data_IF_693300352909
#
_entry.id   IF_693300352909
#
_cell.length_a   1.000
_cell.length_b   1.000
_cell.length_c   1.000
_cell.angle_alpha   90.00
_cell.angle_beta   90.00
_cell.angle_gamma   90.00
#
_symmetry.space_group_name_H-M   'P 1'
#
loop_
_entity.id
_entity.type
_entity.pdbx_description
1 polymer ?
#
# COMPACT_ATOMS: atom_id res chain seq x y z
N UNK A 1 50.47 -2.54 -45.46
CA UNK A 1 51.17 -2.61 -44.24
C UNK A 1 50.26 -2.47 -42.80
N UNK A 2 50.59 -3.09 -41.99
CA UNK A 2 51.55 -3.68 -40.73
C UNK A 2 52.06 -2.26 -40.31
N UNK A 3 51.58 -2.32 -38.85
CA UNK A 3 51.86 -2.65 -37.79
C UNK A 3 51.04 -1.20 -36.55
N UNK A 4 50.41 -2.16 -35.79
CA UNK A 4 50.33 -2.51 -34.29
C UNK A 4 51.10 -2.55 -33.57
N UNK A 5 49.78 -2.22 -32.33
CA UNK A 5 50.41 -2.50 -30.78
C UNK A 5 48.77 -2.03 -30.08
N UNK A 6 48.27 -2.42 -29.38
CA UNK A 6 48.67 -3.41 -27.89
C UNK A 6 48.85 -2.50 -26.95
N UNK A 7 48.21 -2.30 -25.68
CA UNK A 7 47.07 -2.95 -25.35
C UNK A 7 46.58 -2.25 -24.07
N UNK A 8 45.43 -2.47 -23.16
CA UNK A 8 44.21 -3.98 -22.55
C UNK A 8 43.33 -3.37 -21.87
N UNK A 9 43.04 -4.14 -21.34
CA UNK A 9 41.35 -4.35 -20.95
C UNK A 9 41.50 -5.09 -19.25
N UNK A 10 40.94 -4.56 -18.35
CA UNK A 10 40.30 -5.11 -16.74
C UNK A 10 38.97 -4.63 -17.09
N UNK A 11 37.41 -5.40 -16.55
CA UNK A 11 37.72 -7.26 -16.36
C UNK A 11 36.53 -7.22 -16.13
N UNK A 12 35.57 -8.10 -16.95
CA UNK A 12 34.52 -8.00 -16.62
C UNK A 12 33.85 -9.62 -15.83
N UNK A 13 33.17 -9.76 -15.01
CA UNK A 13 33.14 -10.68 -14.10
C UNK A 13 31.74 -11.63 -14.61
N UNK A 14 31.71 -12.08 -15.54
CA UNK A 14 30.61 -13.23 -15.94
C UNK A 14 30.89 -14.36 -14.95
N UNK A 15 29.97 -14.77 -14.00
CA UNK A 15 29.45 -16.20 -13.59
C UNK A 15 28.79 -17.22 -14.25
N UNK A 16 29.38 -18.11 -14.23
CA UNK A 16 28.98 -19.71 -15.28
C UNK A 16 27.76 -20.30 -15.08
N UNK A 17 26.72 -20.95 -15.43
CA UNK A 17 25.74 -21.26 -15.09
C UNK A 17 26.03 -22.77 -14.74
N UNK A 18 25.62 -23.29 -14.08
CA UNK A 18 25.53 -25.36 -12.75
C UNK A 18 24.43 -25.37 -11.78
N UNK A 19 23.74 -26.52 -11.88
CA UNK A 19 23.59 -27.76 -12.21
C UNK A 19 22.39 -28.46 -12.30
N UNK A 20 21.52 -29.08 -12.91
CA UNK A 20 20.75 -30.04 -12.39
C UNK A 20 20.44 -31.09 -13.42
N UNK A 21 19.86 -32.72 -13.28
CA UNK A 21 19.01 -33.00 -12.15
C UNK A 21 19.50 -34.52 -11.55
N UNK A 22 18.54 -35.40 -10.97
CA UNK A 22 18.32 -36.45 -10.44
C UNK A 22 18.44 -37.26 -9.21
N UNK A 23 17.78 -38.71 -9.03
CA UNK A 23 17.36 -38.58 -7.85
C UNK A 23 17.08 -39.69 -7.22
N UNK A 24 16.17 -40.41 -5.60
CA UNK A 24 15.72 -40.55 -4.90
C UNK A 24 16.52 -40.80 -3.42
N UNK A 25 15.94 -41.63 -2.89
CA UNK A 25 14.83 -42.38 -2.43
C UNK A 25 14.90 -43.04 -0.63
N UNK A 26 13.62 -43.26 -0.26
CA UNK A 26 13.51 -44.00 0.96
C UNK A 26 14.10 -43.32 2.43
N UNK A 27 13.38 -43.59 3.39
CA UNK A 27 11.84 -44.21 3.92
C UNK A 27 11.72 -44.33 5.12
N UNK A 28 10.41 -44.15 5.74
CA UNK A 28 10.18 -44.51 6.99
C UNK A 28 9.53 -43.47 8.17
N UNK A 29 8.24 -43.90 8.04
CA UNK A 29 6.84 -43.50 9.13
C UNK A 29 7.64 -44.63 9.98
N UNK A 30 6.45 -44.08 11.42
CA UNK A 30 5.53 -45.42 12.53
C UNK A 30 4.62 -44.64 12.46
N UNK A 31 3.55 -45.20 12.89
CA UNK A 31 2.13 -45.11 12.83
C UNK A 31 1.87 -45.13 14.70
N UNK A 32 1.13 -43.94 14.79
CA UNK A 32 -0.01 -44.03 16.17
C UNK A 32 -0.34 -45.10 17.11
N UNK A 33 -1.05 -44.36 17.93
CA UNK A 33 -1.72 -44.65 19.24
C UNK A 33 -2.14 -43.40 19.95
N UNK A 34 -3.24 -42.76 19.78
CA UNK A 34 -4.68 -44.01 20.50
C UNK A 34 -4.55 -43.85 22.08
N UNK A 35 -5.68 -43.45 23.21
CA UNK A 35 -6.18 -43.36 23.88
C UNK A 35 -6.07 -41.89 24.98
N UNK A 36 -6.84 -41.51 24.99
CA UNK A 36 -8.60 -42.19 26.31
C UNK A 36 -8.12 -41.94 27.29
N UNK A 37 -9.25 -40.41 27.58
CA UNK A 37 -9.71 -39.75 29.21
C UNK A 37 -10.58 -40.87 29.88
N UNK A 38 -11.61 -40.84 30.70
CA UNK A 38 -11.44 -39.66 31.82
C UNK A 38 -11.37 -40.21 33.52
N UNK A 39 -12.15 -39.98 34.61
CA UNK A 39 -12.59 -38.53 35.17
C UNK A 39 -12.30 -38.58 36.42
N UNK A 40 -12.49 -37.13 37.28
CA UNK A 40 -13.02 -37.22 38.49
C UNK A 40 -12.86 -35.90 39.75
N UNK A 41 -13.62 -35.06 39.88
CA UNK A 41 -14.67 -34.43 40.58
C UNK A 41 -13.92 -33.55 42.09
N UNK A 42 -14.76 -32.39 42.63
CA UNK A 42 -14.96 -31.75 44.01
C UNK A 42 -13.91 -30.80 43.61
N UNK A 43 -14.38 -29.34 44.43
CA UNK A 43 -15.87 -29.20 45.71
C UNK A 43 -15.68 -27.92 45.50
N UNK A 44 -17.21 -27.26 45.56
CA UNK A 44 -17.75 -26.21 45.57
C UNK A 44 -18.37 -25.12 46.83
N UNK A 45 -17.89 -24.26 47.32
CA UNK A 45 -18.82 -23.37 48.11
C UNK A 45 -17.86 -21.67 48.22
N UNK A 46 -18.68 -20.67 48.37
CA UNK A 46 -20.06 -19.94 48.73
C UNK A 46 -20.64 -18.75 47.90
N UNK A 47 -21.93 -18.22 47.89
CA UNK A 47 -22.14 -16.78 47.40
C UNK A 47 -22.41 -15.87 48.18
N UNK A 48 -22.24 -14.74 47.40
CA UNK A 48 -22.00 -13.55 47.82
C UNK A 48 -22.94 -12.42 47.53
N UNK A 49 -24.13 -12.55 48.36
CA UNK A 49 -25.46 -11.51 47.96
C UNK A 49 -25.09 -10.06 48.75
N UNK A 50 -25.67 -9.15 47.74
CA UNK A 50 -26.21 -7.70 47.98
C UNK A 50 -26.78 -7.41 47.26
N UNK A 51 -28.02 -6.05 47.31
CA UNK A 51 -28.84 -6.36 46.70
C UNK A 51 -28.26 -5.05 45.68
N UNK A 52 -29.26 -5.03 44.59
CA UNK A 52 -29.68 -3.90 43.55
C UNK A 52 -30.84 -3.55 43.37
N UNK A 53 -31.53 -1.97 43.64
CA UNK A 53 -32.65 -1.37 43.32
C UNK A 53 -32.73 -1.08 42.50
N UNK A 54 -34.24 -0.69 41.82
CA UNK A 54 -34.31 -0.45 40.14
C UNK A 54 -33.91 0.38 39.71
N UNK A 55 -32.82 0.39 38.82
CA UNK A 55 -32.23 1.61 38.04
C UNK A 55 -33.18 1.64 36.97
N UNK A 56 -33.54 2.86 36.41
CA UNK A 56 -34.20 2.96 35.65
C UNK A 56 -33.44 3.27 34.43
N UNK A 57 -33.73 2.72 32.78
CA UNK A 57 -33.24 2.85 32.17
C UNK A 57 -33.01 3.80 31.25
N UNK A 58 -31.48 4.21 31.27
CA UNK A 58 -30.77 5.85 30.33
C UNK A 58 -30.87 5.87 29.03
N UNK A 59 -31.64 6.74 28.77
CA UNK A 59 -32.03 7.54 27.71
C UNK A 59 -31.12 7.26 26.59
N UNK A 60 -31.06 6.34 25.89
CA UNK A 60 -29.87 6.64 24.82
C UNK A 60 -30.26 7.37 23.64
N UNK A 61 -29.89 9.06 23.47
CA UNK A 61 -29.31 10.10 23.09
C UNK A 61 -28.22 9.36 22.26
N UNK A 62 -28.80 9.55 20.83
CA UNK A 62 -27.98 9.14 19.46
C UNK A 62 -26.78 10.19 20.07
N UNK A 63 -25.29 9.38 20.01
CA UNK A 63 -24.41 10.32 20.13
C UNK A 63 -24.29 10.73 18.47
N UNK A 64 -23.65 12.04 18.51
CA UNK A 64 -23.00 12.87 17.55
C UNK A 64 -22.42 11.93 16.41
N UNK A 65 -22.75 11.52 15.80
CA UNK A 65 -22.16 11.12 14.53
C UNK A 65 -20.83 12.01 13.68
N UNK A 66 -19.59 12.06 13.97
CA UNK A 66 -18.97 12.60 13.53
C UNK A 66 -19.08 12.63 12.21
N UNK A 67 -19.99 13.28 11.46
CA UNK A 67 -19.57 13.85 9.52
C UNK A 67 -18.25 14.30 9.57
N UNK A 68 -17.19 12.83 9.15
CA UNK A 68 -16.31 12.96 8.65
C UNK A 68 -16.31 14.74 7.92
N UNK A 69 -15.88 15.88 8.11
CA UNK A 69 -16.02 16.98 7.06
C UNK A 69 -15.32 16.14 5.99
N UNK A 70 -15.71 16.47 4.22
CA UNK A 70 -14.85 16.41 3.33
C UNK A 70 -13.90 16.58 3.09
N UNK A 71 -13.02 15.89 2.82
CA UNK A 71 -11.54 15.99 2.00
C UNK A 71 -12.07 16.76 0.87
N UNK A 72 -11.46 17.68 0.60
CA UNK A 72 -11.63 18.80 -0.36
C UNK A 72 -10.36 19.12 -0.80
N UNK A 73 -10.02 17.75 -1.57
CA UNK A 73 -9.21 17.93 -2.80
C UNK A 73 -9.64 18.47 -3.98
N UNK A 74 -8.86 19.44 -4.75
CA UNK A 74 -9.53 20.30 -5.14
C UNK A 74 -8.91 19.60 -6.81
N UNK A 75 -9.93 19.79 -8.19
CA UNK A 75 -9.18 19.49 -9.31
C UNK A 75 -7.78 20.56 -9.05
N UNK A 76 -7.34 20.05 -9.88
CA UNK A 76 -6.24 20.48 -11.38
C UNK A 76 -6.25 21.79 -11.57
N UNK A 77 -5.94 22.77 -11.47
CA UNK A 77 -5.56 24.47 -12.08
C UNK A 77 -4.58 24.11 -13.60
N UNK A 78 -3.84 22.96 -13.97
CA UNK A 78 -2.94 23.26 -15.03
C UNK A 78 -3.24 22.06 -15.85
N UNK A 79 -4.41 21.47 -15.79
CA UNK A 79 -5.05 20.44 -16.94
C UNK A 79 -5.70 20.67 -18.26
N UNK A 80 -5.06 20.89 -19.06
CA UNK A 80 -6.12 20.97 -20.28
C UNK A 80 -7.33 19.77 -20.48
N UNK A 81 -8.16 20.12 -20.21
CA UNK A 81 -9.23 18.48 -19.72
C UNK A 81 -10.25 18.72 -20.91
N UNK A 82 -9.55 19.40 -22.47
CA UNK A 82 -10.44 18.96 -23.77
C UNK A 82 -8.94 18.40 -24.65
N UNK A 83 -7.61 18.57 -23.63
CA UNK A 83 -6.40 17.57 -24.52
C UNK A 83 -6.72 16.11 -24.07
N UNK A 84 -7.74 16.20 -22.59
CA UNK A 84 -7.49 15.00 -21.94
C UNK A 84 -8.66 14.28 -22.58
N UNK A 85 -9.95 14.86 -22.94
CA UNK A 85 -10.82 14.43 -23.45
C UNK A 85 -10.41 13.48 -24.83
N UNK A 86 -9.59 14.83 -25.70
CA UNK A 86 -9.27 13.84 -26.92
C UNK A 86 -8.07 12.87 -27.19
N UNK A 87 -7.32 12.48 -26.50
CA UNK A 87 -6.90 11.50 -26.28
C UNK A 87 -7.51 10.67 -25.40
N UNK A 88 -8.64 10.65 -24.59
CA UNK A 88 -9.80 9.55 -24.38
C UNK A 88 -10.36 9.01 -25.43
N UNK A 89 -10.74 9.47 -26.00
CA UNK A 89 -12.10 9.64 -27.21
C UNK A 89 -11.64 8.90 -28.33
N UNK A 90 -9.90 9.29 -28.41
CA UNK A 90 -8.77 8.40 -29.79
C UNK A 90 -8.66 6.93 -28.97
N UNK A 91 -8.75 6.92 -27.87
CA UNK A 91 -8.28 5.45 -27.61
C UNK A 91 -8.92 4.45 -26.52
N UNK A 92 -9.66 4.66 -26.13
CA UNK A 92 -11.18 3.89 -25.32
C UNK A 92 -12.51 4.37 -26.32
N UNK A 93 -12.62 3.01 -26.89
CA UNK A 93 -14.40 3.05 -27.29
C UNK A 93 -15.61 3.33 -26.34
N UNK A 94 -15.42 4.72 -26.08
CA UNK A 94 -16.37 5.72 -25.38
C UNK A 94 -16.87 6.40 -25.99
N UNK A 95 -18.36 6.70 -25.48
CA UNK A 95 -19.13 8.22 -26.50
C UNK A 95 -18.81 9.42 -25.72
N UNK A 96 -18.29 10.42 -26.22
CA UNK A 96 -17.58 11.74 -25.61
C UNK A 96 -18.48 12.41 -24.36
N UNK A 97 -18.36 12.48 -23.27
CA UNK A 97 -19.19 12.61 -21.83
C UNK A 97 -18.34 13.39 -21.50
N UNK A 98 -18.96 14.78 -20.74
CA UNK A 98 -18.32 16.09 -19.75
C UNK A 98 -17.57 14.89 -19.01
N UNK A 99 -16.40 15.81 -18.48
CA UNK A 99 -15.65 15.59 -16.83
C UNK A 99 -16.49 15.35 -15.86
N UNK A 100 -16.55 14.74 -14.82
CA UNK A 100 -17.17 15.18 -13.57
C UNK A 100 -16.22 14.99 -12.75
N UNK A 101 -15.14 15.61 -12.31
CA UNK A 101 -14.72 15.74 -10.88
C UNK A 101 -14.90 15.26 -9.80
N UNK A 102 -14.16 13.99 -9.58
CA UNK A 102 -14.50 13.37 -7.62
C UNK A 102 -13.22 13.47 -7.14
N UNK A 103 -13.28 13.74 -5.88
CA UNK A 103 -12.84 14.87 -4.84
C UNK A 103 -11.87 13.26 -4.23
N UNK A 104 -11.37 12.22 -4.78
CA UNK A 104 -10.68 10.99 -4.31
C UNK A 104 -9.40 10.95 -5.17
N UNK A 105 -8.87 10.37 -4.24
CA UNK A 105 -7.11 9.66 -4.42
C UNK A 105 -6.56 10.48 -3.78
N UNK A 106 -5.31 9.90 -3.40
CA UNK A 106 -3.77 10.73 -2.80
C UNK A 106 -3.07 11.38 -3.59
N UNK A 107 -2.73 9.77 -4.11
CA UNK A 107 -1.96 10.32 -5.34
C UNK A 107 -2.40 10.38 -6.84
N UNK A 108 -3.60 10.98 -7.08
CA UNK A 108 -4.34 11.42 -8.36
C UNK A 108 -5.31 12.30 -7.90
N UNK A 109 -5.89 12.83 -9.01
CA UNK A 109 -7.17 13.56 -9.24
C UNK A 109 -7.86 12.27 -10.07
N UNK A 110 -9.05 12.44 -9.87
CA UNK A 110 -9.77 11.30 -10.45
C UNK A 110 -11.41 12.14 -11.03
N UNK A 111 -11.38 11.49 -12.33
CA UNK A 111 -12.53 12.21 -12.87
C UNK A 111 -13.15 10.71 -13.28
N UNK A 112 -14.81 10.86 -13.36
CA UNK A 112 -15.67 10.30 -14.40
C UNK A 112 -15.92 10.75 -15.45
N UNK A 113 -15.75 10.16 -16.68
CA UNK A 113 -16.07 10.25 -17.79
C UNK A 113 -17.24 9.23 -18.37
N UNK A 114 -18.39 9.72 -18.53
CA UNK A 114 -19.33 8.27 -18.42
C UNK A 114 -19.25 7.11 -17.92
N UNK A 115 -18.72 6.29 -18.98
CA UNK A 115 -18.18 4.48 -18.04
C UNK A 115 -17.23 4.79 -17.68
N UNK A 116 -16.75 5.70 -17.87
CA UNK A 116 -14.96 5.82 -17.94
C UNK A 116 -14.39 6.19 -16.30
N UNK A 117 -13.72 5.99 -15.75
CA UNK A 117 -12.46 6.19 -14.15
C UNK A 117 -11.56 6.74 -14.55
N UNK A 118 -11.48 7.85 -14.83
CA UNK A 118 -9.85 8.21 -15.00
C UNK A 118 -9.02 9.22 -13.96
N UNK A 119 -7.99 8.08 -13.99
CA UNK A 119 -7.15 8.72 -12.94
C UNK A 119 -5.46 9.71 -13.49
N UNK A 120 -6.05 10.60 -13.48
CA UNK A 120 -4.89 11.39 -13.48
C UNK A 120 -3.61 11.71 -12.36
N UNK A 121 -2.56 11.07 -12.66
CA UNK A 121 -1.68 10.44 -11.29
C UNK A 121 -1.22 12.30 -11.52
N UNK A 122 -0.46 12.11 -9.96
CA UNK A 122 0.27 12.86 -9.40
C UNK A 122 1.63 13.25 -9.68
N UNK A 123 1.88 11.96 -9.25
CA UNK A 123 3.40 10.89 -9.29
C UNK A 123 4.65 11.28 -8.29
N UNK A 124 3.84 11.41 -7.35
CA UNK A 124 4.67 11.57 -6.52
C UNK A 124 5.82 11.46 -5.95
N UNK A 125 6.08 9.86 -5.85
CA UNK A 125 6.71 8.88 -6.18
C UNK A 125 7.21 8.03 -7.10
N UNK A 126 6.64 8.53 -8.13
CA UNK A 126 6.69 7.39 -9.35
C UNK A 126 5.81 6.44 -9.91
N UNK A 127 5.16 5.96 -10.64
CA UNK A 127 4.35 4.83 -10.44
C UNK A 127 5.11 3.81 -11.45
N UNK A 128 4.97 2.69 -11.85
CA UNK A 128 5.26 1.48 -12.20
C UNK A 128 4.13 0.93 -13.70
N UNK A 129 4.45 1.43 -15.06
CA UNK A 129 3.61 0.46 -15.63
C UNK A 129 3.45 -0.57 -15.82
N UNK A 130 4.54 -1.27 -15.68
CA UNK A 130 4.38 -3.26 -15.18
C UNK A 130 3.51 -3.43 -14.19
N UNK A 131 3.20 -2.46 -13.19
CA UNK A 131 1.96 -3.02 -12.31
C UNK A 131 0.82 -3.01 -12.68
N UNK A 132 0.17 -1.97 -13.32
CA UNK A 132 -0.55 -1.53 -14.50
C UNK A 132 -1.07 -2.54 -15.29
N UNK A 133 0.05 -3.23 -15.73
CA UNK A 133 -0.05 -4.23 -17.52
C UNK A 133 -0.34 -5.71 -16.21
N UNK A 134 0.78 -5.59 -14.91
CA UNK A 134 0.25 -6.98 -14.64
C UNK A 134 -1.20 -7.26 -13.79
N UNK A 135 -2.03 -5.70 -13.46
CA UNK A 135 -3.57 -5.87 -13.18
C UNK A 135 -4.27 -6.06 -14.52
N UNK A 136 -3.83 -5.85 -16.01
CA UNK A 136 -4.87 -6.07 -16.67
C UNK A 136 -4.58 -7.41 -17.15
N UNK A 137 -3.12 -7.69 -16.79
CA UNK A 137 -3.01 -9.84 -16.99
C UNK A 137 -4.00 -10.68 -16.30
N UNK A 138 -3.58 -9.95 -15.36
CA UNK A 138 -4.88 -11.03 -13.58
C UNK A 138 -6.36 -11.11 -14.23
N UNK A 139 -6.96 -9.85 -14.44
CA UNK A 139 -8.31 -9.70 -15.28
C UNK A 139 -8.56 -10.87 -16.39
N UNK A 140 -7.60 -10.52 -17.50
CA UNK A 140 -8.19 -11.14 -18.46
C UNK A 140 -7.44 -12.94 -18.14
N UNK A 141 -6.90 -13.43 -17.54
CA UNK A 141 -6.96 -14.15 -17.36
C UNK A 141 -7.49 -15.07 -16.27
N UNK A 142 -8.66 -14.29 -15.72
CA UNK A 142 -9.49 -14.99 -14.50
C UNK A 142 -8.64 -15.40 -13.08
N UNK A 143 -7.31 -14.94 -13.09
CA UNK A 143 -6.56 -15.39 -12.14
C UNK A 143 -6.84 -15.15 -11.00
N UNK A 144 -7.14 -13.59 -10.45
CA UNK A 144 -7.63 -13.03 -9.73
C UNK A 144 -8.87 -11.89 -9.87
N UNK A 145 -9.53 -11.44 -8.99
CA UNK A 145 -10.48 -10.43 -9.17
C UNK A 145 -9.61 -9.04 -9.09
N UNK A 146 -9.92 -8.61 -9.61
CA UNK A 146 -9.10 -7.08 -9.52
C UNK A 146 -10.07 -6.01 -10.61
N UNK A 147 -9.89 -4.54 -9.97
CA UNK A 147 -10.60 -3.38 -11.04
C UNK A 147 -9.28 -3.29 -12.31
N UNK A 148 -9.25 -3.73 -12.91
CA UNK A 148 -7.80 -3.52 -13.81
C UNK A 148 -8.24 -2.11 -14.90
N UNK A 149 -7.32 -1.97 -14.80
CA UNK A 149 -7.14 -0.63 -15.93
C UNK A 149 -7.29 -0.99 -17.48
N UNK A 150 -8.05 -0.49 -17.98
CA UNK A 150 -8.21 -0.44 -19.61
C UNK A 150 -6.90 -0.33 -20.61
N UNK A 151 -6.85 -0.86 -21.37
CA UNK A 151 -5.58 -0.97 -22.45
C UNK A 151 -5.96 -0.17 -23.51
N UNK A 152 -6.01 0.91 -24.11
CA UNK A 152 -6.84 1.13 -25.08
C UNK A 152 -5.87 1.20 -26.46
N UNK A 153 -6.23 1.63 -27.52
CA UNK A 153 -6.32 0.81 -29.01
C UNK A 153 -5.15 0.25 -29.88
N UNK A 154 -3.84 1.88 -29.26
CA UNK A 154 -2.41 1.15 -29.13
C UNK A 154 -1.43 0.45 -28.39
N UNK A 155 -2.64 -0.47 -27.72
CA UNK A 155 -1.60 -1.34 -26.73
C UNK A 155 -1.25 -0.67 -25.42
N UNK A 156 -1.55 0.41 -25.26
CA UNK A 156 -0.75 1.58 -24.01
C UNK A 156 -2.14 1.39 -22.47
N UNK A 157 -1.62 1.07 -21.91
CA UNK A 157 -2.53 1.35 -20.39
C UNK A 157 -2.35 2.83 -19.83
N UNK A 158 -1.06 3.28 -19.46
CA UNK A 158 -0.72 4.27 -18.98
C UNK A 158 0.08 5.28 -20.22
N UNK A 159 -0.91 6.76 -20.02
CA UNK A 159 -0.48 7.20 -21.01
C UNK A 159 0.05 8.92 -20.33
N UNK A 160 0.71 9.44 -21.34
CA UNK A 160 0.72 11.16 -20.52
C UNK A 160 0.07 12.10 -21.23
N UNK A 161 -0.75 13.04 -20.42
CA UNK A 161 -1.32 14.29 -20.86
C UNK A 161 -0.20 15.20 -19.94
N UNK A 162 -0.31 16.61 -20.94
CA UNK A 162 0.92 17.68 -20.15
C UNK A 162 2.29 16.89 -19.69
N UNK A 163 1.65 16.92 -18.74
CA UNK A 163 2.92 16.39 -17.46
C UNK A 163 2.25 14.96 -16.74
N UNK A 164 1.42 14.84 -16.65
CA UNK A 164 0.82 14.22 -15.95
C UNK A 164 0.71 12.68 -16.52
N UNK A 165 0.92 11.64 -15.52
CA UNK A 165 0.18 9.99 -16.03
C UNK A 165 -0.72 9.81 -16.03
N UNK A 166 -1.47 9.38 -17.42
CA UNK A 166 -3.04 9.46 -17.32
C UNK A 166 -3.34 7.56 -17.16
N UNK A 167 -3.97 6.99 -16.19
CA UNK A 167 -4.78 5.45 -16.18
C UNK A 167 -6.38 5.67 -16.01
N UNK A 168 -6.45 4.79 -17.02
CA UNK A 168 -8.18 4.95 -17.35
C UNK A 168 -8.87 3.00 -16.80
N UNK A 169 -9.40 3.19 -15.87
CA UNK A 169 -10.07 2.29 -15.74
C UNK A 169 -12.05 2.32 -16.04
N UNK A 170 -12.48 0.80 -15.82
CA UNK A 170 -13.85 0.85 -16.25
C UNK A 170 -14.59 1.64 -15.37
N UNK A 171 -15.90 2.55 -14.99
CA UNK A 171 -16.24 2.84 -13.87
C UNK A 171 -17.44 1.82 -13.50
N UNK A 172 -17.36 1.28 -12.06
CA UNK A 172 -18.05 0.67 -11.40
C UNK A 172 -18.59 0.92 -10.40
N UNK A 173 -19.82 0.58 -10.15
CA UNK A 173 -20.26 0.91 -8.77
C UNK A 173 -20.47 -0.06 -7.53
N UNK A 174 -18.87 0.36 -6.74
CA UNK A 174 -18.70 -0.98 -6.00
C UNK A 174 -18.51 -0.05 -4.35
N UNK A 175 -19.06 -0.82 -3.45
CA UNK A 175 -18.68 -0.55 -1.92
C UNK A 175 -17.64 -0.78 -1.36
N UNK A 176 -16.84 0.33 -1.32
CA UNK A 176 -15.41 0.03 -0.52
C UNK A 176 -15.49 -0.52 1.14
N UNK A 177 -14.74 -1.24 1.60
CA UNK A 177 -14.59 -2.30 2.59
C UNK A 177 -14.25 -1.34 3.79
N UNK A 178 -14.55 -1.37 4.93
CA UNK A 178 -14.44 -0.63 5.84
C UNK A 178 -13.98 -1.41 7.10
N UNK A 179 -12.65 -0.57 7.83
CA UNK A 179 -11.71 -1.16 9.11
C UNK A 179 -12.48 -1.82 9.86
N UNK A 180 -14.09 -1.82 10.60
CA UNK A 180 -14.78 -1.98 11.41
C UNK A 180 -16.37 -2.58 10.71
N UNK A 181 -16.12 -4.10 11.20
CA UNK A 181 -17.34 -4.90 11.24
C UNK A 181 -17.08 -5.99 9.94
N UNK A 182 -15.63 -6.08 9.46
CA UNK A 182 -15.34 -7.17 8.93
C UNK A 182 -15.68 -8.42 9.54
N UNK A 183 -16.44 -9.18 8.78
CA UNK A 183 -16.62 -10.75 9.09
C UNK A 183 -15.79 -11.51 8.81
N UNK A 184 -16.79 -12.82 9.44
CA UNK A 184 -15.31 -13.99 9.25
C UNK A 184 -15.15 -14.64 7.79
N UNK A 185 -16.01 -14.34 7.38
CA UNK A 185 -16.38 -14.52 5.45
C UNK A 185 -15.90 -13.46 4.89
N UNK A 186 -15.42 -12.37 5.19
CA UNK A 186 -14.97 -11.15 4.46
C UNK A 186 -13.61 -11.61 5.16
N UNK A 187 -13.41 -11.69 6.23
CA UNK A 187 -11.62 -12.34 6.27
C UNK A 187 -10.89 -13.90 5.46
N UNK A 188 -11.89 -14.23 5.27
CA UNK A 188 -12.02 -15.36 4.15
C UNK A 188 -11.68 -14.83 3.01
N UNK A 189 -12.20 -14.45 2.46
CA UNK A 189 -12.90 -13.76 1.25
C UNK A 189 -11.60 -12.89 0.88
N UNK A 190 -11.03 -12.33 1.84
CA UNK A 190 -9.62 -11.19 1.63
C UNK A 190 -8.63 -12.22 1.08
N UNK A 191 -8.17 -13.02 2.44
CA UNK A 191 -6.91 -14.07 2.44
C UNK A 191 -7.20 -14.83 0.76
N UNK A 192 -8.43 -15.58 0.61
CA UNK A 192 -8.71 -15.88 -0.34
C UNK A 192 -8.20 -15.39 -2.31
N UNK A 193 -8.58 -13.75 -2.23
CA UNK A 193 -8.04 -12.92 -3.10
C UNK A 193 -6.95 -12.63 -3.10
N UNK A 194 -6.10 -12.58 -2.00
CA UNK A 194 -4.48 -12.26 -2.16
C UNK A 194 -3.94 -13.89 -2.33
N UNK A 195 -4.42 -15.25 -1.81
CA UNK A 195 -4.05 -16.05 -2.11
C UNK A 195 -3.97 -16.62 -3.71
N UNK A 196 -4.73 -15.73 -4.52
CA UNK A 196 -5.35 -16.02 -5.77
C UNK A 196 -3.99 -14.95 -6.53
N UNK A 197 -3.55 -13.51 -6.05
CA UNK A 197 -3.01 -12.38 -6.91
C UNK A 197 -1.28 -13.10 -6.14
N UNK A 198 -0.99 -14.18 -4.71
CA UNK A 198 0.37 -13.90 -4.74
C UNK A 198 0.58 -15.83 -5.82
N UNK A 199 -0.27 -16.62 -5.73
CA UNK A 199 -0.25 -17.62 -6.90
C UNK A 199 0.13 -17.20 -8.31
N UNK A 200 -0.26 -15.70 -8.34
CA UNK A 200 -0.12 -15.27 -9.74
C UNK A 200 1.50 -15.43 -10.40
N UNK A 201 1.88 -16.64 -11.58
CA UNK A 201 2.87 -17.69 -11.33
C UNK A 201 3.84 -16.25 -12.37
N UNK A 202 4.87 -16.32 -12.22
CA UNK A 202 6.08 -15.43 -13.19
C UNK A 202 5.92 -15.43 -15.02
N UNK A 203 5.61 -17.02 -15.32
CA UNK A 203 5.31 -17.03 -16.64
C UNK A 203 4.01 -16.83 -17.18
N UNK A 204 3.22 -16.44 -16.48
CA UNK A 204 1.37 -16.00 -16.64
C UNK A 204 2.04 -14.30 -17.23
N UNK A 205 2.68 -13.83 -15.85
CA UNK A 205 3.68 -12.29 -16.18
C UNK A 205 4.67 -11.94 -16.96
N UNK A 206 5.16 -13.02 -17.33
CA UNK A 206 6.45 -12.75 -17.89
C UNK A 206 6.59 -11.61 -18.48
N UNK A 207 5.46 -11.10 -19.56
CA UNK A 207 5.39 -9.49 -20.65
C UNK A 207 5.16 -8.61 -19.64
N UNK A 208 5.53 -8.68 -18.48
CA UNK A 208 5.27 -7.50 -17.55
C UNK A 208 6.67 -6.56 -16.79
N UNK A 209 7.15 -5.99 -17.01
CA UNK A 209 8.33 -5.51 -16.42
C UNK A 209 7.75 -4.70 -15.02
N UNK A 210 8.09 -5.67 -14.07
CA UNK A 210 7.66 -5.77 -12.41
C UNK A 210 9.14 -5.37 -11.83
N UNK A 211 9.31 -4.25 -10.87
CA UNK A 211 10.26 -4.64 -10.11
C UNK A 211 10.31 -6.08 -9.25
N UNK A 212 11.40 -5.74 -8.72
CA UNK A 212 11.83 -6.79 -7.56
C UNK A 212 12.03 -6.14 -5.82
N UNK A 213 11.58 -6.73 -4.98
CA UNK A 213 11.69 -6.21 -3.85
C UNK A 213 13.76 -5.86 -3.49
N UNK A 214 14.23 -4.87 -3.40
CA UNK A 214 15.56 -4.75 -3.15
C UNK A 214 15.85 -4.11 -1.78
N UNK A 215 14.55 -3.98 -1.08
CA UNK A 215 14.62 -3.51 0.64
C UNK A 215 15.21 -2.21 0.81
N UNK A 216 15.65 -1.56 -0.57
CA UNK A 216 15.65 -0.28 -0.41
C UNK A 216 15.03 0.84 0.05
N UNK A 217 15.56 1.81 1.19
CA UNK A 217 14.64 2.85 2.03
C UNK A 217 14.66 4.16 0.18
N UNK A 218 13.62 3.89 -0.41
CA UNK A 218 13.74 5.37 -1.67
C UNK A 218 13.20 6.41 -1.17
N UNK A 219 13.21 6.80 0.48
CA UNK A 219 12.71 7.47 0.88
C UNK A 219 13.55 8.12 1.72
N UNK A 220 14.87 7.55 1.34
CA UNK A 220 15.99 7.88 2.85
C UNK A 220 16.26 9.67 2.60
N UNK A 221 16.62 10.23 1.39
CA UNK A 221 16.90 11.56 1.33
C UNK A 221 15.90 12.74 1.82
N UNK A 222 14.59 11.87 2.04
CA UNK A 222 13.24 12.74 2.39
C UNK A 222 13.53 12.79 3.91
N UNK A 223 13.82 11.62 4.70
CA UNK A 223 14.21 11.58 6.20
C UNK A 223 15.26 12.64 6.53
N UNK A 224 16.57 12.55 5.52
CA UNK A 224 17.97 13.39 6.09
C UNK A 224 17.51 14.55 5.57
N UNK A 225 16.28 15.06 4.96
CA UNK A 225 16.56 16.22 4.69
C UNK A 225 15.28 16.94 6.35
N UNK A 226 14.43 15.87 6.52
CA UNK A 226 13.55 16.16 7.95
C UNK A 226 13.98 16.38 9.04
N UNK A 227 15.32 15.31 9.20
CA UNK A 227 16.50 15.05 10.55
C UNK A 227 16.74 16.67 10.62
N UNK A 228 17.45 17.00 9.26
CA UNK A 228 18.71 17.98 8.64
C UNK A 228 17.74 19.08 9.42
N UNK A 229 16.04 19.70 8.86
CA UNK A 229 15.18 20.40 9.57
C UNK A 229 15.14 20.54 10.72
N UNK A 230 15.00 19.25 11.62
CA UNK A 230 14.81 19.46 13.56
C UNK A 230 16.03 19.65 13.93
N UNK A 231 17.22 19.68 13.45
CA UNK A 231 18.27 19.99 14.04
C UNK A 231 18.72 21.64 13.49
N UNK A 232 18.29 22.02 12.79
CA UNK A 232 18.26 23.46 12.21
C UNK A 232 17.54 24.26 13.57
N UNK A 233 18.15 25.46 13.71
CA UNK A 233 17.60 26.45 14.63
C UNK A 233 15.83 26.15 14.19
N UNK A 234 15.34 27.13 15.28
CA UNK A 234 14.02 27.40 15.87
C UNK A 234 13.43 28.00 14.82
N UNK A 235 12.29 27.10 14.00
CA UNK A 235 11.65 27.73 13.08
C UNK A 235 10.93 29.04 13.25
N UNK A 236 10.61 30.01 12.83
CA UNK A 236 9.67 31.13 13.83
C UNK A 236 8.41 31.16 13.28
N UNK A 237 7.57 31.47 13.88
CA UNK A 237 5.77 31.44 14.17
C UNK A 237 5.35 30.27 14.59
N UNK A 238 4.11 30.44 14.09
CA UNK A 238 2.88 29.52 14.43
C UNK A 238 2.54 28.60 13.13
N UNK A 239 2.51 28.88 12.04
CA UNK A 239 2.15 27.87 10.88
C UNK A 239 2.77 26.39 10.91
N UNK A 240 2.30 25.79 9.86
CA UNK A 240 2.59 24.33 10.13
C UNK A 240 4.30 23.91 9.64
N UNK A 241 4.44 24.72 8.95
CA UNK A 241 6.43 24.59 9.17
C UNK A 241 6.76 24.41 10.55
N UNK A 242 6.34 25.93 11.62
CA UNK A 242 7.27 25.95 12.55
C UNK A 242 6.26 24.68 13.89
N UNK A 243 4.76 24.30 13.47
CA UNK A 243 5.05 23.16 14.00
C UNK A 243 5.64 22.25 14.14
N UNK A 244 6.00 21.36 12.52
CA UNK A 244 6.26 20.45 11.77
C UNK A 244 7.78 20.62 12.53
N UNK A 245 8.42 21.67 12.82
CA UNK A 245 10.07 21.75 13.32
C UNK A 245 10.14 21.07 14.41
N UNK A 246 9.36 21.48 15.43
CA UNK A 246 8.94 21.45 16.93
C UNK A 246 8.81 19.89 16.81
N UNK A 247 7.59 19.48 16.13
CA UNK A 247 7.39 18.20 16.65
C UNK A 247 8.61 17.01 16.15
N UNK A 248 8.60 17.13 14.93
CA UNK A 248 10.26 16.19 14.22
C UNK A 248 11.55 16.78 15.44
N UNK A 249 11.78 17.63 15.62
CA UNK A 249 12.47 17.75 17.16
C UNK A 249 11.72 17.16 18.41
N UNK A 250 10.86 16.76 18.69
CA UNK A 250 10.52 16.16 20.12
C UNK A 250 10.91 14.87 19.65
N UNK A 251 10.45 13.87 18.54
CA UNK A 251 10.92 12.73 18.46
C UNK A 251 11.66 12.28 17.47
N UNK A 252 12.65 13.37 17.10
CA UNK A 252 13.88 13.13 15.95
C UNK A 252 14.93 11.89 16.47
N UNK A 253 15.33 11.73 17.67
CA UNK A 253 15.82 10.56 18.47
C UNK A 253 15.47 9.23 18.32
N UNK A 254 14.12 8.92 18.52
CA UNK A 254 13.05 8.04 17.94
C UNK A 254 13.08 7.61 16.35
N UNK A 255 12.72 8.46 15.35
CA UNK A 255 13.04 8.67 14.05
C UNK A 255 14.38 7.81 13.74
N UNK A 256 15.25 8.83 14.15
CA UNK A 256 17.19 8.02 14.01
C UNK A 256 16.84 6.71 14.62
N UNK A 257 15.93 6.29 15.59
CA UNK A 257 16.18 4.84 15.92
C UNK A 257 15.35 3.95 14.93
N UNK A 258 14.38 4.38 14.70
CA UNK A 258 13.37 3.66 13.43
C UNK A 258 13.91 3.36 12.21
N UNK A 259 15.18 4.29 11.82
CA UNK A 259 15.75 4.32 10.65
C UNK A 259 17.18 3.34 10.95
N UNK A 260 17.27 3.18 11.97
CA UNK A 260 18.26 1.98 12.29
C UNK A 260 17.79 0.90 12.49
N UNK A 261 16.61 0.63 13.02
CA UNK A 261 15.88 -0.62 13.06
C UNK A 261 15.30 -1.21 11.98
N UNK A 262 14.90 -0.29 11.13
CA UNK A 262 14.69 -0.37 8.92
C UNK A 262 15.83 -1.05 8.52
N UNK A 263 17.45 -0.82 9.26
CA UNK A 263 18.49 -1.07 7.98
C UNK A 263 18.94 -2.24 8.36
N UNK A 264 18.72 -2.74 9.94
CA UNK A 264 19.26 -3.81 10.35
C UNK A 264 18.16 -4.90 10.16
N UNK A 265 16.65 -4.58 9.72
CA UNK A 265 15.44 -5.57 9.47
C UNK A 265 15.81 -5.57 7.65
N UNK A 266 16.22 -4.54 7.04
CA UNK A 266 16.11 -4.89 5.76
C UNK A 266 17.51 -5.85 5.49
N UNK A 267 18.46 -5.99 5.96
CA UNK A 267 20.07 -6.54 5.95
C UNK A 267 19.40 -8.24 5.94
N UNK A 268 18.35 -7.96 7.37
CA UNK A 268 17.80 -9.61 7.56
C UNK A 268 17.20 -10.35 6.47
N UNK A 269 16.29 -9.43 5.82
CA UNK A 269 14.95 -9.52 5.03
C UNK A 269 16.20 -10.05 3.47
N UNK A 270 16.87 -9.40 3.27
CA UNK A 270 18.10 -9.48 2.19
C UNK A 270 18.66 -10.70 2.33
N UNK A 271 19.11 -11.30 3.38
CA UNK A 271 19.58 -12.42 3.74
C UNK A 271 19.03 -13.55 3.85
N UNK A 272 18.34 -13.72 4.23
CA UNK A 272 17.13 -14.53 4.14
C UNK A 272 16.29 -15.06 2.96
N UNK A 273 15.73 -14.13 1.65
CA UNK A 273 15.90 -14.77 0.55
C UNK A 273 14.50 -14.91 0.02
N UNK A 274 14.37 -15.79 -0.65
CA UNK A 274 12.87 -16.10 -1.68
C UNK A 274 12.00 -17.22 -1.34
N UNK A 275 10.67 -17.43 -1.45
CA UNK A 275 10.35 -16.72 -2.60
C UNK A 275 10.01 -15.05 -2.26
N UNK A 276 9.53 -14.82 -3.76
CA UNK A 276 8.75 -13.71 -3.88
C UNK A 276 7.49 -14.40 -5.09
N UNK A 277 6.89 -13.73 -4.78
CA UNK A 277 5.10 -14.06 -5.15
C UNK A 277 4.88 -12.63 -5.91
N UNK A 278 4.15 -12.78 -6.72
CA UNK A 278 3.43 -10.78 -7.21
C UNK A 278 2.44 -10.08 -5.96
N UNK A 279 3.12 -9.15 -5.10
CA UNK A 279 2.76 -8.32 -4.27
C UNK A 279 1.60 -7.30 -4.83
N UNK A 280 0.57 -6.96 -4.15
CA UNK A 280 -0.17 -6.08 -4.31
C UNK A 280 0.45 -4.53 -4.17
N UNK A 281 0.97 -4.48 -2.86
CA UNK A 281 1.87 -3.50 -2.46
C UNK A 281 1.35 -2.52 -1.08
N UNK A 282 -0.07 -2.27 -1.29
CA UNK A 282 -1.36 -1.84 -0.17
C UNK A 282 -2.80 -2.35 -0.17
N UNK A 283 -3.23 -3.72 -0.06
CA UNK A 283 -4.17 -4.40 -0.01
C UNK A 283 -5.00 -3.78 0.85
N UNK A 284 -5.15 -2.92 1.63
CA UNK A 284 -5.52 -1.77 2.64
C UNK A 284 -7.30 -1.98 2.65
N UNK A 285 -8.12 -1.97 3.20
CA UNK A 285 -9.47 -1.90 3.26
C UNK A 285 -9.84 -0.72 2.14
N UNK A 286 -9.00 0.40 2.43
CA UNK A 286 -9.45 1.60 0.83
C UNK A 286 -9.46 0.77 -0.51
N UNK A 287 -8.33 -0.26 -1.01
CA UNK A 287 -8.59 -0.45 -1.75
C UNK A 287 -8.98 -1.81 -1.97
N UNK A 288 -9.60 -2.70 -1.01
CA UNK A 288 -10.73 -3.76 -1.01
C UNK A 288 -12.20 -3.27 -1.67
N UNK A 289 -12.90 -3.76 -2.78
CA UNK A 289 -14.19 -3.01 -2.99
C UNK A 289 -14.43 -4.56 -2.93
N UNK A 290 -16.43 -4.11 -2.55
CA UNK A 290 -17.44 -5.33 -2.97
C UNK A 290 -18.01 -5.38 -4.00
N UNK A 291 -18.56 -5.88 -4.91
CA UNK A 291 -18.99 -5.99 -5.95
C UNK A 291 -20.05 -7.27 -5.80
N UNK A 292 -21.42 -7.59 -6.93
CA UNK A 292 -22.32 -8.53 -7.18
C UNK A 292 -21.57 -9.86 -6.40
N UNK A 293 -20.58 -10.10 -6.94
CA UNK A 293 -19.99 -11.54 -7.46
C UNK A 293 -18.74 -11.51 -6.41
N UNK A 294 -18.37 -10.25 -5.70
CA UNK A 294 -17.58 -11.05 -4.30
C UNK A 294 -16.61 -9.78 -4.44
N UNK A 295 -15.51 -9.84 -3.41
CA UNK A 295 -14.23 -8.53 -3.32
C UNK A 295 -13.47 -8.59 -4.77
N UNK A 296 -13.35 -7.14 -4.69
CA UNK A 296 -12.40 -6.90 -5.94
C UNK A 296 -11.00 -6.25 -5.54
N UNK A 297 -9.75 -6.19 -6.06
CA UNK A 297 -8.64 -5.56 -5.31
C UNK A 297 -8.36 -4.24 -6.30
N UNK A 298 -8.13 -3.25 -6.22
CA UNK A 298 -7.55 -1.51 -6.85
C UNK A 298 -6.85 -1.36 -6.32
N UNK A 299 -6.18 -0.19 -7.19
CA UNK A 299 -5.05 0.79 -6.91
C UNK A 299 -3.72 -0.11 -7.34
N UNK A 300 -3.32 -0.91 -8.15
CA UNK A 300 -2.16 -1.81 -8.52
C UNK A 300 -1.31 -0.72 -8.80
N UNK A 301 -1.10 0.21 -8.50
CA UNK A 301 0.25 0.98 -8.82
C UNK A 301 1.53 0.69 -8.10
N UNK A 302 1.32 0.48 -6.79
CA UNK A 302 2.57 -0.31 -6.08
C UNK A 302 2.89 -1.90 -6.04
N UNK A 303 2.28 -2.61 -7.15
CA UNK A 303 2.58 -4.17 -7.62
C UNK A 303 4.07 -4.34 -8.14
N UNK A 304 4.34 -5.63 -7.10
CA UNK A 304 5.88 -5.94 -7.41
C UNK A 304 6.42 -6.99 -7.00
N UNK A 305 7.16 -8.14 -7.87
CA UNK A 305 7.89 -9.12 -7.27
C UNK A 305 8.15 -9.00 -5.73
N UNK A 306 7.68 -9.74 -4.98
CA UNK A 306 8.13 -9.63 -3.02
C UNK A 306 7.92 -10.22 -2.24
N UNK A 307 8.27 -10.38 -0.69
CA UNK A 307 7.83 -11.32 0.05
C UNK A 307 6.46 -10.93 -0.02
N UNK A 308 5.50 -12.41 0.04
CA UNK A 308 3.85 -12.15 0.90
C UNK A 308 3.65 -11.56 1.82
N UNK A 309 4.65 -11.11 2.93
CA UNK A 309 4.51 -10.37 4.41
C UNK A 309 4.57 -8.97 4.04
N UNK A 310 4.61 -8.26 2.98
CA UNK A 310 4.34 -7.11 1.83
C UNK A 310 2.45 -6.57 2.05
N UNK A 311 1.84 -7.55 1.51
CA UNK A 311 0.41 -7.72 1.42
C UNK A 311 0.23 -7.96 2.79
N UNK A 312 0.46 -8.88 3.79
CA UNK A 312 -0.43 -9.56 4.47
C UNK A 312 0.00 -8.25 5.83
N UNK A 313 0.89 -7.57 5.86
CA UNK A 313 1.20 -6.98 6.87
C UNK A 313 0.10 -5.48 6.93
N UNK A 314 0.01 -4.75 5.52
CA UNK A 314 -1.44 -3.98 4.81
C UNK A 314 -2.55 -4.59 5.90
N UNK A 315 -2.98 -5.85 5.09
CA UNK A 315 -4.12 -6.61 5.54
C UNK A 315 -4.64 -6.50 7.48
N UNK A 316 -3.45 -6.86 8.14
CA UNK A 316 -3.27 -6.77 10.11
C UNK A 316 -3.76 -5.81 10.18
N UNK A 317 -2.96 -4.64 9.54
CA UNK A 317 -2.84 -3.28 9.91
C UNK A 317 -4.21 -2.64 10.02
N UNK A 318 -5.10 -3.11 9.04
CA UNK A 318 -6.11 -2.16 8.12
C UNK A 318 -7.35 -2.99 8.21
N UNK A 319 -7.15 -3.93 8.67
CA UNK A 319 -9.13 -5.13 8.65
C UNK A 319 -8.64 -5.77 9.75
N UNK A 320 -7.30 -5.99 10.63
CA UNK A 320 -7.25 -6.87 12.17
C UNK A 320 -7.31 -8.09 11.74
N UNK A 321 -7.32 -8.77 10.30
CA UNK A 321 -7.03 -10.11 9.60
C UNK A 321 -5.84 -10.69 10.35
N UNK A 322 -5.87 -11.92 11.07
CA UNK A 322 -4.99 -12.64 11.25
C UNK A 322 -4.68 -13.64 9.82
N UNK A 323 -3.13 -13.59 9.79
CA UNK A 323 -2.41 -13.39 8.52
C UNK A 323 -1.84 -14.77 8.51
N UNK A 324 -1.75 -16.15 8.01
CA UNK A 324 -0.70 -17.33 8.57
C UNK A 324 0.76 -17.31 7.87
N UNK A 325 1.56 -17.81 8.84
CA UNK A 325 2.95 -18.46 8.40
C UNK A 325 3.94 -17.20 8.00
N UNK A 326 3.01 -15.70 8.27
CA UNK A 326 4.49 -14.78 8.53
C UNK A 326 6.09 -14.55 9.09
N UNK A 327 6.73 -14.76 8.06
CA UNK A 327 8.12 -14.34 9.29
C UNK A 327 8.04 -12.74 9.79
N UNK A 328 8.00 -13.03 10.77
CA UNK A 328 8.40 -11.75 11.78
C UNK A 328 9.31 -10.88 11.19
N UNK A 329 10.37 -10.88 10.85
CA UNK A 329 11.39 -9.58 10.39
C UNK A 329 10.90 -9.16 9.34
N UNK A 330 10.23 -9.86 8.17
CA UNK A 330 9.65 -9.24 7.49
C UNK A 330 8.26 -7.84 7.48
N UNK A 331 7.36 -8.97 8.29
CA UNK A 331 6.07 -7.59 9.03
C UNK A 331 6.89 -6.41 9.99
N UNK A 332 7.67 -6.69 10.43
CA UNK A 332 8.59 -5.59 11.17
C UNK A 332 8.96 -4.96 10.16
N UNK A 333 10.06 -5.29 9.42
CA UNK A 333 10.28 -4.34 8.18
C UNK A 333 9.66 -3.50 7.44
N UNK A 334 7.96 -3.99 6.63
CA UNK A 334 7.15 -2.92 6.33
C UNK A 334 6.67 -2.16 7.34
N UNK A 335 6.13 -2.91 8.37
CA UNK A 335 5.71 -1.65 9.80
C UNK A 335 6.64 -0.53 9.87
N UNK A 336 7.85 -0.78 10.14
CA UNK A 336 8.88 0.20 10.29
C UNK A 336 9.19 1.22 8.87
N UNK A 337 9.17 1.04 8.04
CA UNK A 337 9.24 1.42 6.27
C UNK A 337 8.16 2.04 6.36
N UNK A 338 7.01 1.47 5.96
CA UNK A 338 5.70 2.43 6.68
C UNK A 338 5.23 3.82 7.03
N UNK A 339 5.82 3.56 8.84
CA UNK A 339 5.48 4.79 9.30
C UNK A 339 6.48 5.61 9.08
N UNK A 340 7.93 4.96 8.66
CA UNK A 340 9.24 6.37 7.95
C UNK A 340 8.70 6.46 6.64
N UNK A 341 7.99 6.01 5.87
CA UNK A 341 7.89 6.54 4.78
C UNK A 341 6.15 7.55 4.68
N UNK A 342 5.52 7.65 5.42
CA UNK A 342 4.48 8.35 5.96
C UNK A 342 5.54 9.98 6.85
N UNK A 343 6.12 9.17 7.78
CA UNK A 343 6.90 10.75 8.38
C UNK A 343 7.46 11.55 7.47
N UNK A 344 7.98 10.78 6.24
CA UNK A 344 9.13 11.70 5.37
C UNK A 344 8.00 12.48 4.66
N UNK A 345 6.86 12.06 3.92
CA UNK A 345 5.88 12.25 3.32
C UNK A 345 5.13 13.89 3.49
N UNK A 346 4.83 13.97 4.64
CA UNK A 346 4.13 14.64 5.63
C UNK A 346 5.42 15.25 5.98
N UNK A 347 6.22 15.41 6.24
CA UNK A 347 7.60 16.22 6.40
C UNK A 347 7.97 16.75 5.29
N UNK A 348 7.69 15.87 4.23
CA UNK A 348 7.91 17.21 2.95
C UNK A 348 6.98 18.21 2.29
N UNK A 349 5.58 17.51 2.72
CA UNK A 349 4.44 18.51 2.28
C UNK A 349 4.49 19.96 3.57
N UNK A 350 4.45 19.38 4.60
CA UNK A 350 4.92 20.33 5.71
C UNK A 350 5.52 21.40 6.08
N UNK A 351 7.08 20.62 5.63
CA UNK A 351 8.51 21.74 5.20
C UNK A 351 8.34 22.33 4.00
N UNK A 352 7.56 22.26 2.87
CA UNK A 352 7.93 23.35 2.16
C UNK A 352 7.32 24.58 2.41
N UNK A 353 8.21 25.68 1.67
CA UNK A 353 8.05 27.21 2.27
C UNK A 353 6.46 27.57 1.19
N UNK A 354 5.23 27.69 1.96
CA UNK A 354 4.20 28.50 1.90
C UNK A 354 4.04 29.36 2.74
N UNK A 355 3.06 30.39 1.81
CA UNK A 355 2.91 31.84 2.59
C UNK A 355 1.89 31.63 3.60
N UNK A 356 2.50 32.49 4.92
CA UNK A 356 2.00 32.35 6.26
C UNK A 356 0.44 32.62 6.03
N UNK A 357 -0.19 31.72 6.66
CA UNK A 357 -1.72 31.79 7.01
C UNK A 357 -2.72 31.17 5.83
N UNK A 358 -1.46 30.26 5.09
CA UNK A 358 -2.40 29.68 3.88
C UNK A 358 -2.85 28.31 4.32
N UNK A 359 -3.64 28.15 5.65
CA UNK A 359 -4.09 26.89 6.37
C UNK A 359 -5.35 26.44 5.81
N UNK A 360 -5.31 26.14 4.88
CA UNK A 360 -6.68 25.13 4.59
C UNK A 360 -7.44 23.97 5.22
N UNK A 361 -8.46 23.17 4.47
CA UNK A 361 -8.92 21.83 5.46
C UNK A 361 -8.20 20.55 5.17
N UNK A 362 -7.50 20.53 3.85
CA UNK A 362 -6.80 19.25 3.72
C UNK A 362 -5.58 19.32 4.01
N UNK A 363 -4.82 20.87 5.11
CA UNK A 363 -3.72 20.79 5.73
C UNK A 363 -4.17 20.35 7.30
N UNK A 364 -4.94 20.46 7.48
CA UNK A 364 -5.52 20.50 8.50
C UNK A 364 -6.02 18.96 8.67
N UNK A 365 -6.58 18.11 8.04
CA UNK A 365 -6.55 16.58 7.54
C UNK A 365 -5.34 16.02 7.58
N UNK A 366 -4.53 16.19 6.90
CA UNK A 366 -2.91 15.99 6.25
C UNK A 366 -2.39 15.60 7.70
N UNK A 367 -2.70 17.18 8.55
CA UNK A 367 -1.57 17.45 10.31
C UNK A 367 -2.28 16.20 10.93
N UNK A 368 -3.54 16.04 10.76
CA UNK A 368 -3.74 14.58 11.89
C UNK A 368 -3.85 13.45 11.29
N UNK A 369 -3.20 13.18 9.65
CA UNK A 369 -2.30 11.97 9.69
C UNK A 369 -1.04 11.93 9.99
N UNK A 370 -0.31 13.15 10.11
CA UNK A 370 1.13 12.70 10.36
C UNK A 370 1.40 12.12 12.13
N UNK A 371 0.84 12.98 12.68
CA UNK A 371 0.76 12.87 14.23
C UNK A 371 -0.29 11.22 14.70
N UNK A 372 -0.52 10.44 14.04
CA UNK A 372 -0.83 9.09 14.03
C UNK A 372 0.49 8.21 14.18
N UNK A 373 1.52 8.75 13.29
CA UNK A 373 2.43 8.01 12.96
C UNK A 373 3.87 8.28 14.04
N UNK A 374 3.89 9.01 14.46
CA UNK A 374 5.01 9.25 15.58
C UNK A 374 4.63 8.94 16.69
N UNK A 375 6.06 8.61 17.13
CA UNK A 375 6.10 7.59 18.24
C UNK A 375 4.96 8.46 19.77
N UNK A 376 4.79 7.67 20.51
CA UNK A 376 4.02 8.28 21.88
C UNK A 376 5.24 8.41 22.83
N UNK A 377 4.98 10.12 23.51
CA UNK A 377 5.90 9.79 24.74
C UNK A 377 5.96 9.38 25.61
#
# INVERSE_FOLDING_TARGET
MRCSTKAAIPGTRRRPPCWSPRPGACSRTPRAAVGSTPPGCCTAAPPCTRHCGPCSPPICRPSRTTRKEPEVLLPPDDVDLDQLGREIDLHYDADPQPFEFVPLGEDSWSFRRGALWVSLRRDLRGHVPGAYHAAHLLERSGTARVLAPLMGADGRIVRTVGRYPVVVFPYRELEQLTPHGITADDATAVVTLLDQVHRAGKAALAATELPCESYEIAFRDDLTAALDFADAPPAVGNGYRARLHRLLRTHRDAIRAMLRELADLAAVCAAQGEPFVLTHGEPSAANILRGADGLVLADWGGALWGPPERDWFHVRRTLGIDVPDCRRPFLDFYRVRWVLSEIAEYATRFGAPRADGAEDAEDVAMWGRLLRYLPED
#
